data_IF_842652799151
#
_entry.id   IF_842652799151
#
_cell.length_a   1.000
_cell.length_b   1.000
_cell.length_c   1.000
_cell.angle_alpha   90.00
_cell.angle_beta   90.00
_cell.angle_gamma   90.00
#
_symmetry.space_group_name_H-M   'P 1'
#
loop_
_entity.id
_entity.type
_entity.pdbx_description
1 polymer ?
#
# COMPACT_ATOMS: atom_id res chain seq x y z
N UNK A 1 -5.64 10.14 0.02
CA UNK A 1 -5.17 9.48 -1.31
C UNK A 1 -5.36 8.14 -1.39
N UNK A 2 -6.86 7.69 -0.83
CA UNK A 2 -7.65 6.28 -0.65
C UNK A 2 -6.81 5.31 -1.38
N UNK A 3 -7.14 5.51 -2.94
CA UNK A 3 -6.73 4.40 -3.46
C UNK A 3 -4.42 4.04 -3.80
N UNK A 4 -4.26 4.77 -3.56
CA UNK A 4 -3.07 4.69 -3.14
C UNK A 4 -2.53 3.62 -2.23
N UNK A 5 -3.46 3.65 -1.11
CA UNK A 5 -2.90 3.20 -0.10
C UNK A 5 -3.62 1.51 -0.16
N UNK A 6 -4.74 1.48 -1.09
CA UNK A 6 -5.22 -0.06 -1.54
C UNK A 6 -4.59 -0.62 -2.20
N UNK A 7 -3.59 -0.39 -2.93
CA UNK A 7 -3.37 -0.40 -4.24
C UNK A 7 -1.99 -1.15 -3.69
N UNK A 8 -1.42 -0.32 -3.02
CA UNK A 8 0.03 -0.67 -1.67
C UNK A 8 -0.68 -1.83 -0.59
N UNK A 9 -1.65 -1.80 -0.29
CA UNK A 9 -2.05 -3.12 0.54
C UNK A 9 -2.45 -4.18 -0.30
N UNK A 10 -2.69 -4.10 -1.67
CA UNK A 10 -2.67 -5.15 -2.64
C UNK A 10 -1.26 -5.88 -2.86
N UNK A 11 -0.15 -4.73 -3.04
CA UNK A 11 1.05 -5.31 -3.04
C UNK A 11 1.70 -6.02 -1.89
N UNK A 12 1.86 -5.59 -0.66
CA UNK A 12 1.71 -6.41 0.06
C UNK A 12 1.03 -7.16 0.83
N UNK A 13 0.07 -7.68 0.10
CA UNK A 13 -1.36 -8.89 0.55
C UNK A 13 -0.23 -10.19 -0.38
N UNK A 14 0.64 -9.62 -1.29
CA UNK A 14 1.52 -10.81 -2.37
C UNK A 14 0.16 -11.39 -2.92
N UNK A 15 -1.00 -11.01 -2.48
CA UNK A 15 -2.27 -11.81 -3.24
C UNK A 15 -2.49 -10.73 -5.25
N UNK A 16 -1.76 -11.68 -5.94
CA UNK A 16 -1.99 -10.91 -7.68
C UNK A 16 -3.86 -10.88 -8.11
N UNK A 17 -4.48 -11.34 -7.36
CA UNK A 17 -5.57 -11.18 -7.76
C UNK A 17 -6.59 -10.47 -7.01
N UNK A 18 -6.02 -9.67 -5.29
CA UNK A 18 -6.24 -8.52 -5.06
C UNK A 18 -5.51 -7.29 -5.55
N UNK A 19 -3.99 -7.20 -6.12
CA UNK A 19 -3.62 -6.54 -6.34
C UNK A 19 -4.40 -5.94 -7.69
N UNK A 20 -4.80 -6.58 -8.85
CA UNK A 20 -5.51 -7.21 -10.30
C UNK A 20 -6.62 -6.12 -9.87
N UNK A 21 -7.47 -6.50 -8.57
CA UNK A 21 -8.53 -5.82 -8.60
C UNK A 21 -8.50 -4.41 -8.49
N UNK A 22 -7.60 -4.22 -7.43
CA UNK A 22 -7.26 -2.82 -7.19
C UNK A 22 -6.60 -1.72 -8.07
N UNK A 23 -6.30 -2.14 -9.25
CA UNK A 23 -5.56 -1.61 -10.54
C UNK A 23 -7.11 -1.73 -11.96
N UNK A 24 -7.61 -2.34 -11.47
CA UNK A 24 -9.37 -2.73 -12.06
C UNK A 24 -9.43 -1.00 -12.21
N UNK A 25 -10.11 -0.85 -10.85
CA UNK A 25 -10.98 0.82 -10.56
C UNK A 25 -10.14 2.30 -11.43
N UNK A 26 -9.02 2.14 -11.74
CA UNK A 26 -7.82 2.83 -12.62
C UNK A 26 -7.86 2.17 -14.30
N UNK A 27 -8.51 1.63 -14.59
CA UNK A 27 -8.03 1.05 -16.16
C UNK A 27 -7.07 0.40 -16.09
N UNK A 28 -5.87 -0.26 -15.35
CA UNK A 28 -4.33 -0.54 -15.38
C UNK A 28 -4.42 -0.98 -16.83
N UNK A 29 -3.39 -0.71 -17.34
CA UNK A 29 -2.90 -1.40 -19.08
C UNK A 29 -2.02 -2.97 -18.46
N UNK A 30 -2.17 -3.45 -19.33
CA UNK A 30 -1.56 -4.78 -19.23
C UNK A 30 -0.12 -4.38 -18.51
N UNK A 31 1.13 -3.36 -19.19
CA UNK A 31 2.26 -2.82 -18.61
C UNK A 31 2.42 -2.35 -17.33
N UNK A 32 1.34 -1.76 -17.16
CA UNK A 32 0.86 -1.35 -15.50
C UNK A 32 0.66 -2.31 -14.39
N UNK A 33 0.07 -3.62 -14.81
CA UNK A 33 0.11 -4.61 -13.90
C UNK A 33 0.75 -5.45 -13.75
N UNK A 34 1.49 -6.18 -14.85
CA UNK A 34 3.41 -6.71 -14.91
C UNK A 34 3.79 -5.82 -14.10
N UNK A 35 4.56 -4.46 -13.73
CA UNK A 35 5.01 -3.64 -13.01
C UNK A 35 4.58 -3.80 -11.53
N UNK A 36 3.35 -3.44 -11.68
CA UNK A 36 2.91 -3.54 -10.08
C UNK A 36 3.33 -5.19 -9.35
N UNK A 37 3.17 -6.42 -10.27
CA UNK A 37 3.07 -7.65 -9.62
C UNK A 37 4.67 -7.91 -9.45
N UNK A 38 5.14 -7.36 -10.23
CA UNK A 38 7.31 -7.32 -9.81
C UNK A 38 7.55 -6.74 -8.80
N UNK A 39 6.84 -5.52 -8.65
CA UNK A 39 6.96 -4.73 -7.16
C UNK A 39 6.20 -5.89 -5.77
N UNK A 40 5.27 -6.44 -6.39
CA UNK A 40 4.67 -7.20 -5.40
C UNK A 40 5.57 -8.54 -4.93
N UNK A 41 6.23 -9.04 -6.08
CA UNK A 41 7.05 -10.10 -6.41
C UNK A 41 8.08 -9.65 -5.30
N UNK A 42 8.85 -8.54 -5.30
CA UNK A 42 9.95 -7.86 -4.42
C UNK A 42 9.78 -7.65 -2.75
N UNK A 43 8.78 -8.04 -2.42
CA UNK A 43 7.75 -8.14 -1.48
C UNK A 43 7.68 -9.16 -1.11
N UNK A 44 7.16 -10.24 -1.76
CA UNK A 44 7.16 -11.62 -1.13
C UNK A 44 8.87 -11.98 -1.12
N UNK A 45 9.81 -12.04 -1.99
CA UNK A 45 10.94 -12.30 -1.87
C UNK A 45 11.70 -11.53 -0.45
N UNK A 46 11.47 -10.40 -0.29
CA UNK A 46 11.85 -9.37 1.15
C UNK A 46 11.44 -10.24 2.42
N UNK A 47 10.25 -10.91 2.46
CA UNK A 47 9.57 -11.85 3.23
C UNK A 47 9.32 -11.30 4.25
N UNK A 48 9.10 -11.61 5.72
CA UNK A 48 8.40 -11.22 6.94
C UNK A 48 9.16 -9.49 6.94
N UNK A 49 10.26 -8.89 6.50
CA UNK A 49 10.90 -7.50 6.92
C UNK A 49 10.96 -6.73 6.02
N UNK A 50 10.43 -7.08 4.88
CA UNK A 50 9.91 -5.80 3.66
C UNK A 50 8.19 -5.73 4.12
N UNK A 51 7.41 -6.71 4.41
CA UNK A 51 5.99 -6.80 4.96
C UNK A 51 5.88 -6.17 6.10
N UNK A 52 6.87 -6.08 6.98
CA UNK A 52 6.47 -5.14 8.23
C UNK A 52 6.93 -3.96 8.71
N UNK A 53 8.27 -3.85 7.94
CA UNK A 53 9.02 -2.70 7.99
C UNK A 53 8.91 -1.72 6.96
N UNK A 54 8.60 -1.98 6.13
CA UNK A 54 7.85 -1.07 4.40
C UNK A 54 7.03 -0.25 5.10
N UNK A 55 6.14 -0.46 5.35
CA UNK A 55 3.94 -0.25 6.11
C UNK A 55 4.81 0.21 7.01
N UNK A 56 5.35 0.49 8.39
CA UNK A 56 5.86 1.42 9.26
C UNK A 56 6.53 2.34 8.90
N UNK A 57 7.28 2.45 7.89
CA UNK A 57 8.14 3.35 7.03
C UNK A 57 6.77 4.68 6.44
N UNK A 58 5.80 3.92 5.79
CA UNK A 58 4.87 4.63 4.87
C UNK A 58 3.99 4.88 6.00
N UNK A 59 3.60 4.76 7.08
CA UNK A 59 2.89 5.30 8.32
C UNK A 59 3.57 6.34 8.84
N UNK A 60 5.15 6.26 8.91
CA UNK A 60 5.73 7.59 9.58
C UNK A 60 5.68 8.62 8.71
N UNK A 61 5.89 8.12 7.11
CA UNK A 61 6.31 9.32 6.35
C UNK A 61 4.56 9.85 6.19
N UNK A 62 3.26 9.56 6.70
CA UNK A 62 1.85 10.08 6.35
C UNK A 62 1.27 10.91 7.65
N UNK A 63 2.48 10.29 8.80
CA UNK A 63 1.71 10.70 9.69
C UNK A 63 2.95 12.00 10.24
N UNK A 64 3.73 12.52 9.35
CA UNK A 64 4.66 13.47 9.30
C UNK A 64 4.18 14.69 9.31
N UNK A 65 4.75 15.80 9.89
CA UNK A 65 4.05 17.15 9.87
C UNK A 65 3.79 17.64 8.51
N UNK A 66 4.75 17.36 7.39
CA UNK A 66 4.53 17.89 6.25
C UNK A 66 3.75 16.76 5.65
N UNK A 67 3.57 16.18 5.76
CA UNK A 67 2.07 14.97 5.05
C UNK A 67 0.50 15.57 5.88
N UNK A 68 0.61 16.07 7.19
CA UNK A 68 0.12 16.03 7.78
C UNK A 68 -0.79 17.56 7.39
N UNK A 69 0.17 18.27 6.78
CA UNK A 69 -0.15 19.84 6.62
C UNK A 69 -1.18 19.80 4.90
N UNK A 70 -1.08 18.93 4.45
CA UNK A 70 -1.77 18.30 2.99
C UNK A 70 -2.67 17.54 3.34
N UNK A 71 -3.03 16.38 3.65
CA UNK A 71 -4.01 15.43 3.89
C UNK A 71 -5.29 15.54 5.20
N UNK A 72 -4.55 16.46 6.22
CA UNK A 72 -5.66 16.72 7.18
C UNK A 72 -5.57 15.67 7.96
N UNK A 73 -6.41 15.54 8.98
CA UNK A 73 -5.99 15.07 10.36
C UNK A 73 -6.86 13.39 10.64
N UNK A 74 -8.16 13.49 9.74
CA UNK A 74 -8.72 12.55 9.34
C UNK A 74 -8.55 11.74 8.39
N UNK A 75 -8.20 12.00 6.98
CA UNK A 75 -7.68 11.35 6.14
C UNK A 75 -6.36 10.50 6.70
N UNK A 76 -5.56 11.14 7.20
CA UNK A 76 -4.37 10.33 7.84
C UNK A 76 -5.03 9.19 9.28
N UNK A 77 -5.78 9.49 10.03
CA UNK A 77 -6.55 8.66 10.71
C UNK A 77 -7.11 7.11 9.63
N UNK A 78 -7.50 7.49 8.94
CA UNK A 78 -8.50 6.23 7.55
C UNK A 78 -6.87 5.62 7.30
N UNK A 79 -6.20 6.27 6.71
CA UNK A 79 -4.49 5.84 6.12
C UNK A 79 -3.74 4.77 7.42
N UNK A 80 -3.67 4.99 8.66
CA UNK A 80 -3.70 4.45 9.38
C UNK A 80 -4.27 3.76 9.83
N UNK A 81 -5.34 3.69 9.97
CA UNK A 81 -6.28 2.22 10.27
C UNK A 81 -6.36 1.18 9.22
N UNK A 82 -5.85 1.55 7.91
CA UNK A 82 -5.79 0.58 7.16
C UNK A 82 -4.51 -0.39 6.95
N UNK A 83 -3.41 0.50 7.10
CA UNK A 83 -2.47 -0.08 7.46
C UNK A 83 -1.65 -0.74 8.71
N UNK A 84 -2.71 -0.77 9.55
CA UNK A 84 -2.53 -0.95 11.05
C UNK A 84 -3.45 -2.40 10.71
N UNK A 85 -4.36 -2.64 10.32
CA UNK A 85 -4.85 -3.86 9.67
C UNK A 85 -4.11 -4.58 8.98
N UNK A 86 -3.32 -4.20 8.14
CA UNK A 86 -2.28 -4.89 7.47
C UNK A 86 -1.03 -5.82 7.75
N UNK A 87 -1.19 -4.96 9.50
CA UNK A 87 0.02 -5.49 10.21
C UNK A 87 0.01 -6.78 11.26
N UNK A 88 -1.64 -7.19 11.32
CA UNK A 88 -2.08 -8.13 12.21
C UNK A 88 -2.10 -9.74 10.84
N UNK A 89 -2.12 -9.64 10.10
CA UNK A 89 -2.27 -10.74 8.79
C UNK A 89 -0.53 -12.02 9.11
#
# INVERSE_FOLDING_TARGET
CLPFFTAYGGVLSGSKLWLNHELDAYNATTGEREAYEKIQQCFREGGLKAKFLEPKILVTMVISPECLSYYGNEIVAEITALLSKLQLR
#
